data_IF_119396655289
#
_entry.id   IF_119396655289
#
_cell.length_a   1.000
_cell.length_b   1.000
_cell.length_c   1.000
_cell.angle_alpha   90.00
_cell.angle_beta   90.00
_cell.angle_gamma   90.00
#
_symmetry.space_group_name_H-M   'P 1'
#
loop_
_entity.id
_entity.type
_entity.pdbx_description
1 polymer ?
#
# COMPACT_ATOMS: atom_id res chain seq x y z
N UNK A 1 44.98 -5.85 -13.52
CA UNK A 1 44.61 -6.37 -15.44
C UNK A 1 43.85 -4.98 -15.65
N UNK A 2 43.36 -4.19 -15.42
CA UNK A 2 43.01 -2.32 -15.77
C UNK A 2 44.01 -2.10 -16.29
N UNK A 3 44.65 -1.80 -15.49
CA UNK A 3 46.06 -0.81 -15.36
C UNK A 3 47.00 -1.38 -16.65
N UNK A 4 47.30 -2.56 -16.04
CA UNK A 4 48.61 -3.17 -16.99
C UNK A 4 47.35 -3.63 -18.57
N UNK A 5 46.54 -3.45 -18.62
CA UNK A 5 45.83 -3.23 -20.17
C UNK A 5 46.03 -1.87 -20.93
N UNK A 6 45.83 -1.07 -19.96
CA UNK A 6 45.99 0.53 -20.10
C UNK A 6 47.39 0.80 -20.56
N UNK A 7 48.75 0.20 -19.79
CA UNK A 7 49.44 0.54 -20.29
C UNK A 7 49.87 0.25 -21.35
N UNK A 8 49.41 -1.34 -21.53
CA UNK A 8 49.94 -1.89 -22.99
C UNK A 8 49.33 -1.11 -23.99
N UNK A 9 48.30 -0.78 -24.19
CA UNK A 9 47.38 -0.36 -25.12
C UNK A 9 48.16 1.77 -25.62
N UNK A 10 48.68 1.96 -24.12
CA UNK A 10 49.19 3.67 -24.57
C UNK A 10 50.31 3.19 -25.05
N UNK A 11 51.58 2.12 -24.79
CA UNK A 11 52.68 1.56 -25.46
C UNK A 11 52.53 1.00 -26.96
N UNK A 12 50.95 0.94 -27.12
CA UNK A 12 50.79 0.68 -28.81
C UNK A 12 50.78 -1.35 -28.86
N UNK A 13 50.90 -1.66 -27.36
CA UNK A 13 51.25 -3.18 -27.80
C UNK A 13 50.25 -4.26 -28.16
N UNK A 14 50.06 -4.73 -29.07
CA UNK A 14 48.93 -6.06 -29.21
C UNK A 14 48.46 -6.47 -27.93
N UNK A 15 47.52 -6.76 -27.15
CA UNK A 15 47.18 -7.66 -26.11
C UNK A 15 45.84 -7.51 -26.25
N UNK A 16 45.35 -9.11 -25.50
CA UNK A 16 44.22 -9.69 -25.46
C UNK A 16 43.75 -9.29 -23.35
N UNK A 17 43.00 -8.35 -22.87
CA UNK A 17 42.69 -8.41 -21.91
C UNK A 17 41.33 -9.25 -21.48
N UNK A 18 41.45 -10.39 -20.82
CA UNK A 18 40.33 -11.56 -20.40
C UNK A 18 40.24 -11.26 -19.29
N UNK A 19 39.67 -9.65 -18.81
CA UNK A 19 39.07 -9.81 -17.50
C UNK A 19 37.76 -10.40 -17.65
N UNK A 20 37.76 -11.01 -17.11
CA UNK A 20 36.48 -11.71 -16.95
C UNK A 20 35.51 -11.02 -16.00
N UNK A 21 34.68 -10.14 -16.27
CA UNK A 21 33.49 -9.72 -15.65
C UNK A 21 32.28 -10.66 -15.54
N UNK A 22 32.48 -10.89 -14.16
CA UNK A 22 31.64 -12.08 -13.75
C UNK A 22 30.15 -11.50 -13.79
N UNK A 23 29.60 -12.00 -14.89
CA UNK A 23 28.26 -11.36 -15.88
C UNK A 23 27.36 -11.77 -14.44
N UNK A 24 27.28 -12.95 -13.39
CA UNK A 24 27.18 -13.29 -12.93
C UNK A 24 26.40 -12.16 -11.81
N UNK A 25 27.67 -11.15 -11.53
CA UNK A 25 27.81 -10.00 -10.81
C UNK A 25 27.20 -8.81 -11.29
N UNK A 26 27.05 -8.90 -12.21
CA UNK A 26 26.04 -8.00 -13.01
C UNK A 26 24.51 -7.28 -12.28
N UNK A 27 24.43 -6.03 -12.39
CA UNK A 27 23.28 -5.68 -11.84
C UNK A 27 22.23 -5.88 -13.01
N UNK A 28 22.39 -6.37 -14.02
CA UNK A 28 21.25 -7.20 -15.39
C UNK A 28 20.80 -8.38 -14.85
N UNK A 29 22.59 -9.17 -15.13
CA UNK A 29 21.45 -10.24 -14.55
C UNK A 29 21.33 -10.82 -13.05
N UNK A 30 21.64 -9.84 -12.07
CA UNK A 30 20.90 -10.64 -11.04
C UNK A 30 19.33 -9.82 -10.96
N UNK A 31 18.96 -9.26 -11.83
CA UNK A 31 17.70 -8.58 -11.94
C UNK A 31 16.96 -9.77 -13.12
N UNK A 32 17.46 -10.66 -13.99
CA UNK A 32 17.05 -11.11 -15.23
C UNK A 32 16.46 -12.73 -13.91
N UNK A 33 17.76 -13.17 -13.35
CA UNK A 33 17.80 -14.52 -12.45
C UNK A 33 16.82 -13.85 -11.39
N UNK A 34 16.33 -12.53 -10.80
CA UNK A 34 15.22 -12.48 -9.92
C UNK A 34 14.03 -12.88 -10.76
N UNK A 35 13.41 -12.71 -11.82
CA UNK A 35 12.37 -12.82 -12.64
C UNK A 35 12.28 -14.46 -12.61
N UNK A 36 13.00 -15.37 -13.29
CA UNK A 36 13.18 -16.45 -13.06
C UNK A 36 12.93 -16.91 -11.68
N UNK A 37 13.78 -17.06 -10.87
CA UNK A 37 13.50 -17.24 -9.25
C UNK A 37 12.28 -17.46 -8.54
N UNK A 38 11.71 -16.03 -8.84
CA UNK A 38 10.44 -15.70 -8.58
C UNK A 38 9.28 -16.45 -8.91
N UNK A 39 9.37 -17.00 -10.23
CA UNK A 39 8.20 -17.66 -10.72
C UNK A 39 8.75 -19.60 -10.04
N UNK A 40 9.80 -19.49 -9.93
CA UNK A 40 10.09 -21.19 -9.55
C UNK A 40 9.72 -20.82 -7.96
N UNK A 41 9.60 -19.70 -7.48
CA UNK A 41 9.33 -19.82 -5.71
C UNK A 41 9.22 -18.28 -5.25
N UNK A 42 8.15 -18.14 -5.08
CA UNK A 42 7.07 -17.06 -4.95
C UNK A 42 7.70 -16.65 -3.46
N UNK A 43 8.15 -17.19 -2.45
CA UNK A 43 8.92 -16.87 -1.12
C UNK A 43 10.17 -16.18 -0.84
N UNK A 44 10.77 -15.88 -2.36
CA UNK A 44 12.28 -15.40 -2.44
C UNK A 44 11.55 -14.24 -1.82
N UNK A 45 12.19 -13.82 -1.19
CA UNK A 45 11.72 -11.81 -1.09
C UNK A 45 12.80 -11.36 -1.20
N UNK A 46 14.13 -11.47 -1.13
CA UNK A 46 14.86 -10.79 -2.02
C UNK A 46 15.42 -10.28 -3.47
N UNK A 47 14.81 -11.62 -4.26
CA UNK A 47 14.66 -11.68 -5.66
C UNK A 47 13.49 -10.85 -5.67
N UNK A 48 12.44 -10.83 -5.07
CA UNK A 48 11.34 -9.71 -5.03
C UNK A 48 11.18 -8.34 -4.92
N UNK A 49 12.46 -8.17 -3.74
CA UNK A 49 12.81 -6.63 -3.42
C UNK A 49 13.74 -6.08 -4.69
N UNK A 50 14.63 -6.90 -5.30
CA UNK A 50 14.89 -6.00 -6.46
C UNK A 50 14.25 -6.10 -7.33
N UNK A 51 13.42 -7.02 -7.76
CA UNK A 51 12.01 -6.53 -9.12
C UNK A 51 11.62 -5.28 -8.74
N UNK A 52 10.80 -5.49 -7.66
CA UNK A 52 10.04 -4.16 -6.70
C UNK A 52 10.31 -3.24 -7.02
N UNK A 53 11.98 -3.08 -6.70
CA UNK A 53 12.64 -1.97 -6.65
C UNK A 53 13.01 -1.29 -8.32
N UNK A 54 13.71 -2.42 -9.18
CA UNK A 54 14.03 -2.01 -10.52
C UNK A 54 13.13 -1.72 -11.52
N UNK A 55 11.75 -2.80 -11.28
CA UNK A 55 10.84 -1.78 -11.87
C UNK A 55 9.85 -0.76 -11.55
N UNK A 56 10.74 -0.19 -10.43
CA UNK A 56 10.03 1.09 -10.52
C UNK A 56 8.52 1.38 -9.10
N UNK A 57 8.38 0.07 -9.34
CA UNK A 57 6.68 -0.21 -7.84
C UNK A 57 7.11 0.65 -6.80
N UNK A 58 8.72 0.31 -6.26
CA UNK A 58 9.40 0.33 -4.88
C UNK A 58 10.26 1.26 -5.40
N UNK A 59 10.31 2.56 -4.47
CA UNK A 59 11.41 3.63 -4.79
C UNK A 59 12.86 3.29 -4.11
N UNK A 60 12.82 2.36 -3.08
CA UNK A 60 14.36 1.81 -2.83
C UNK A 60 13.82 0.35 -2.29
N UNK A 61 15.75 -0.15 -2.23
CA UNK A 61 15.23 -1.50 -2.27
C UNK A 61 15.58 -2.00 -0.65
N UNK A 62 15.63 -0.74 0.13
CA UNK A 62 15.18 -1.33 1.74
C UNK A 62 14.21 -0.66 1.90
N UNK A 63 13.13 0.19 1.70
CA UNK A 63 11.58 0.11 1.13
C UNK A 63 10.85 -1.25 0.79
N UNK A 64 11.64 -1.95 0.02
CA UNK A 64 11.12 -3.10 -0.84
C UNK A 64 11.01 -3.75 0.08
N UNK A 65 12.42 -4.54 0.97
CA UNK A 65 12.03 -5.85 1.58
C UNK A 65 11.83 -5.43 3.36
N UNK A 66 11.34 -3.71 3.68
CA UNK A 66 10.40 -3.47 4.85
C UNK A 66 9.01 -4.32 4.10
N UNK A 67 8.59 -3.69 3.17
CA UNK A 67 7.01 -4.22 2.95
C UNK A 67 6.66 -5.71 2.74
N UNK A 68 8.03 -6.04 1.87
CA UNK A 68 7.83 -7.73 1.92
C UNK A 68 7.58 -8.43 3.39
N UNK A 69 8.52 -7.86 4.32
CA UNK A 69 8.62 -8.46 5.49
C UNK A 69 7.31 -8.53 5.90
N UNK A 70 6.71 -6.59 5.72
CA UNK A 70 5.07 -7.15 6.82
C UNK A 70 4.21 -7.44 5.92
N UNK A 71 4.15 -7.92 4.59
CA UNK A 71 3.41 -8.67 3.80
C UNK A 71 3.60 -10.53 3.76
N UNK A 72 4.76 -10.67 4.61
CA UNK A 72 5.34 -12.08 5.20
C UNK A 72 4.60 -12.27 6.79
N UNK A 73 4.73 -10.89 7.38
CA UNK A 73 3.82 -11.32 8.66
C UNK A 73 2.58 -11.61 8.28
N UNK A 74 1.98 -11.12 7.43
CA UNK A 74 0.36 -11.63 7.26
C UNK A 74 -0.16 -12.34 6.72
N UNK A 75 0.97 -13.14 5.68
CA UNK A 75 0.94 -14.47 4.99
C UNK A 75 0.57 -14.30 3.67
N UNK A 76 0.72 -12.86 3.32
CA UNK A 76 0.63 -12.44 2.44
C UNK A 76 2.63 -12.57 1.24
N UNK A 77 2.39 -12.72 -0.47
CA UNK A 77 3.08 -12.60 -0.98
C UNK A 77 2.87 -11.56 -1.95
N UNK A 78 3.91 -11.27 -2.69
CA UNK A 78 3.44 -10.32 -4.43
C UNK A 78 2.51 -11.11 -5.01
N UNK A 79 2.87 -12.29 -4.96
CA UNK A 79 1.96 -13.01 -6.16
C UNK A 79 0.55 -13.28 -5.98
N UNK A 80 0.54 -12.81 -4.28
CA UNK A 80 -1.35 -13.15 -3.84
C UNK A 80 -1.59 -11.51 -4.49
N UNK A 81 -1.16 -10.44 -4.92
CA UNK A 81 -1.46 -9.22 -5.67
C UNK A 81 -1.89 -8.93 -7.05
N UNK A 82 -0.89 -9.86 -7.65
CA UNK A 82 -0.57 -10.27 -9.20
C UNK A 82 -1.82 -11.97 -9.29
N UNK A 83 -1.91 -12.27 -8.78
CA UNK A 83 -2.88 -13.66 -8.99
C UNK A 83 -3.88 -13.56 -7.96
N UNK A 84 -4.89 -12.32 -7.74
CA UNK A 84 -5.77 -12.59 -6.49
C UNK A 84 -6.64 -13.74 -7.00
N UNK A 85 -7.11 -14.06 -8.14
CA UNK A 85 -8.16 -15.06 -8.64
C UNK A 85 -7.39 -16.71 -7.66
N UNK A 86 -6.27 -17.02 -7.33
CA UNK A 86 -5.49 -18.12 -6.72
C UNK A 86 -4.79 -17.57 -5.67
N UNK A 87 -4.78 -16.57 -5.04
CA UNK A 87 -4.73 -16.34 -3.23
C UNK A 87 -5.33 -16.94 -2.85
N UNK A 88 -4.94 -17.65 -1.65
CA UNK A 88 -5.69 -18.21 -0.64
C UNK A 88 -6.04 -16.91 0.59
N UNK A 89 -5.51 -15.61 0.63
CA UNK A 89 -5.68 -15.00 1.43
C UNK A 89 -7.10 -13.91 0.38
N UNK A 90 -6.99 -13.86 -0.59
CA UNK A 90 -8.27 -13.52 -1.13
C UNK A 90 -8.98 -14.47 -1.52
N UNK A 91 -9.21 -15.27 -1.75
CA UNK A 91 -10.36 -16.45 -1.16
C UNK A 91 -10.96 -16.58 -0.09
N UNK A 92 -10.39 -16.25 0.71
CA UNK A 92 -10.36 -16.25 2.44
C UNK A 92 -10.96 -14.99 3.06
N UNK A 93 -10.55 -13.93 2.27
CA UNK A 93 -11.51 -12.25 2.01
C UNK A 93 -12.89 -12.46 1.65
N UNK A 94 -12.69 -13.43 0.16
CA UNK A 94 -14.06 -13.51 -0.66
C UNK A 94 -14.68 -14.20 0.01
N UNK A 95 -14.63 -15.69 1.01
CA UNK A 95 -15.22 -16.42 1.75
C UNK A 95 -16.08 -15.75 2.82
N UNK A 96 -14.87 -14.18 3.54
CA UNK A 96 -15.41 -13.32 4.53
C UNK A 96 -16.70 -12.60 4.46
N UNK A 97 -16.61 -12.25 2.92
CA UNK A 97 -17.57 -11.33 2.29
C UNK A 97 -18.93 -12.15 1.81
N UNK A 98 -18.63 -13.25 2.19
CA UNK A 98 -20.39 -13.69 1.77
C UNK A 98 -20.75 -14.00 2.43
N UNK A 99 -21.17 -14.22 3.69
CA UNK A 99 -21.57 -14.71 5.01
C UNK A 99 -22.08 -13.97 6.51
N UNK A 100 -20.97 -12.66 5.75
CA UNK A 100 -21.03 -11.78 7.34
C UNK A 100 -21.58 -10.17 7.06
N UNK A 101 -21.73 -9.83 7.42
CA UNK A 101 -22.18 -8.10 7.26
C UNK A 101 -20.45 -7.53 7.90
N UNK A 102 -20.56 -6.56 6.53
CA UNK A 102 -19.05 -5.51 6.65
C UNK A 102 -19.58 -4.24 6.32
N UNK A 103 -19.01 -3.46 7.58
CA UNK A 103 -19.19 -2.29 7.43
C UNK A 103 -17.90 -1.75 6.30
N UNK A 104 -18.02 -1.04 5.60
CA UNK A 104 -16.92 -0.29 4.80
C UNK A 104 -17.16 1.18 5.23
N UNK A 105 -16.36 1.77 5.58
CA UNK A 105 -16.08 3.06 5.94
C UNK A 105 -15.19 4.24 5.50
N UNK A 106 -15.11 5.07 5.71
CA UNK A 106 -13.86 6.14 4.78
C UNK A 106 -13.74 7.31 6.00
N UNK A 107 -12.51 8.35 6.42
CA UNK A 107 -12.72 8.76 6.80
C UNK A 107 -11.97 10.49 6.74
N UNK A 108 -12.83 11.52 6.99
CA UNK A 108 -11.62 12.83 6.43
C UNK A 108 -11.30 13.47 7.70
N UNK A 109 -10.06 14.58 7.62
CA UNK A 109 -9.12 14.57 8.51
C UNK A 109 -8.55 15.79 8.26
N UNK A 110 -8.28 16.98 9.28
CA UNK A 110 -7.86 18.19 9.33
C UNK A 110 -6.35 17.96 8.31
N UNK A 111 -5.47 16.66 8.24
CA UNK A 111 -4.57 17.00 7.52
C UNK A 111 -4.20 15.31 7.52
N UNK A 112 -3.03 15.18 7.35
CA UNK A 112 -1.99 13.17 7.20
C UNK A 112 -1.31 13.08 8.09
N UNK A 113 -1.18 13.92 8.90
CA UNK A 113 -1.04 13.52 10.01
C UNK A 113 -1.66 12.82 11.73
N UNK A 114 -1.21 11.09 11.42
CA UNK A 114 -1.78 10.73 12.73
C UNK A 114 -1.99 10.93 13.57
N UNK A 115 -1.12 11.47 14.31
CA UNK A 115 -0.69 12.01 15.93
C UNK A 115 -1.03 12.95 16.12
N UNK A 116 -1.40 13.82 15.23
CA UNK A 116 -1.82 15.63 15.44
C UNK A 116 -2.66 15.86 14.68
N UNK A 117 -3.70 15.14 13.81
CA UNK A 117 -4.83 16.04 12.79
C UNK A 117 -5.95 15.16 13.40
N UNK A 118 -7.06 15.97 13.55
CA UNK A 118 -8.52 15.32 14.20
C UNK A 118 -9.31 14.57 12.95
N UNK A 119 -10.12 13.61 13.06
CA UNK A 119 -10.89 13.19 12.05
C UNK A 119 -12.21 14.28 12.17
N UNK A 120 -12.57 14.73 10.94
CA UNK A 120 -13.62 15.50 10.90
C UNK A 120 -14.74 14.45 10.21
N UNK A 121 -15.08 13.82 9.50
CA UNK A 121 -16.00 13.11 9.08
C UNK A 121 -15.86 11.55 9.38
N UNK A 122 -16.77 10.65 9.88
CA UNK A 122 -17.07 9.34 9.31
C UNK A 122 -17.97 9.18 8.24
N UNK A 123 -17.96 8.51 7.70
CA UNK A 123 -19.02 8.03 6.07
C UNK A 123 -18.68 6.22 6.41
N UNK A 124 -19.87 5.90 6.02
CA UNK A 124 -19.81 4.12 6.07
C UNK A 124 -21.01 3.60 5.95
N UNK A 125 -20.73 2.32 5.31
CA UNK A 125 -22.06 1.89 4.65
C UNK A 125 -21.86 0.26 5.00
N UNK A 126 -22.87 -0.33 5.23
CA UNK A 126 -22.75 -1.68 5.39
C UNK A 126 -23.16 -2.99 4.24
N UNK A 127 -22.35 -3.57 3.85
CA UNK A 127 -22.50 -4.58 2.81
C UNK A 127 -22.99 -5.66 3.25
N UNK A 128 -23.73 -6.79 2.92
CA UNK A 128 -24.19 -7.90 3.05
C UNK A 128 -24.06 -8.67 2.17
N UNK A 129 -23.59 -10.00 2.07
CA UNK A 129 -23.31 -10.73 0.80
C UNK A 129 -22.76 -10.10 -0.52
N UNK A 130 -22.12 -9.55 -0.14
CA UNK A 130 -21.29 -8.15 -1.28
C UNK A 130 -22.22 -7.14 -2.16
N UNK A 131 -23.36 -6.94 -1.48
CA UNK A 131 -24.30 -6.15 -1.67
C UNK A 131 -24.19 -4.93 -0.64
N UNK A 132 -24.68 -3.80 -0.68
CA UNK A 132 -25.20 -2.68 0.16
C UNK A 132 -26.51 -2.67 0.40
N UNK A 133 -26.64 -2.81 2.06
CA UNK A 133 -27.71 -2.63 2.26
C UNK A 133 -28.48 -1.40 2.84
N UNK A 134 -29.24 -1.21 2.03
CA UNK A 134 -30.18 -0.19 1.93
C UNK A 134 -30.39 0.72 2.53
N UNK A 135 -30.13 1.78 2.80
CA UNK A 135 -30.43 2.94 4.44
C UNK A 135 -29.87 2.77 5.33
N UNK A 136 -28.72 1.88 5.32
CA UNK A 136 -27.65 1.72 6.19
C UNK A 136 -26.52 3.08 5.89
N UNK A 137 -26.90 4.12 5.43
CA UNK A 137 -25.49 4.82 4.98
C UNK A 137 -25.41 5.56 6.71
N UNK A 138 -24.32 6.08 6.82
CA UNK A 138 -23.96 6.71 8.41
C UNK A 138 -22.83 7.48 7.48
N UNK A 139 -23.23 8.74 8.20
CA UNK A 139 -22.46 10.05 7.65
C UNK A 139 -22.55 10.85 9.00
N UNK A 140 -21.37 10.98 9.84
CA UNK A 140 -20.95 11.60 10.83
C UNK A 140 -19.90 12.82 10.78
N UNK A 141 -20.55 14.36 10.97
CA UNK A 141 -19.84 15.14 10.89
C UNK A 141 -19.00 15.79 12.14
N UNK A 142 -17.96 16.00 12.58
CA UNK A 142 -16.96 15.49 14.02
C UNK A 142 -16.62 17.05 14.34
N UNK A 143 -16.70 17.59 15.42
CA UNK A 143 -16.38 19.30 15.94
C UNK A 143 -15.00 19.08 16.14
N UNK A 144 -14.14 20.20 15.87
CA UNK A 144 -12.91 20.25 15.75
C UNK A 144 -12.03 21.71 16.07
N UNK A 145 -11.43 22.16 16.74
CA UNK A 145 -10.60 23.40 17.24
C UNK A 145 -9.74 23.49 16.01
N UNK A 146 -9.09 22.63 14.58
CA UNK A 146 -8.33 22.30 14.02
C UNK A 146 -9.16 23.77 12.61
N UNK A 147 -8.11 23.99 11.99
CA UNK A 147 -8.32 24.44 10.86
C UNK A 147 -8.55 23.35 9.62
N UNK A 148 -9.42 23.18 8.92
CA UNK A 148 -10.15 22.53 7.45
C UNK A 148 -9.37 23.69 6.52
N UNK A 149 -8.07 22.77 6.16
CA UNK A 149 -7.78 23.15 4.81
C UNK A 149 -8.86 23.69 3.62
N UNK A 150 -8.51 24.70 3.33
CA UNK A 150 -9.07 25.39 1.52
C UNK A 150 -9.30 24.74 0.58
N UNK A 151 -7.89 24.08 0.60
CA UNK A 151 -7.17 23.68 -0.96
C UNK A 151 -6.75 22.20 -0.74
N UNK A 152 -7.13 21.25 -1.20
CA UNK A 152 -6.71 20.02 -1.27
C UNK A 152 -5.19 20.00 -2.59
N UNK A 153 -4.55 19.92 -2.65
CA UNK A 153 -3.17 20.69 -3.59
C UNK A 153 -3.89 21.46 -4.42
N UNK A 154 -4.40 21.63 -5.73
CA UNK A 154 -4.77 22.35 -6.42
C UNK A 154 -6.44 22.10 -6.79
N UNK A 155 -6.95 21.96 -5.65
CA UNK A 155 -8.59 22.13 -6.44
C UNK A 155 -9.11 22.52 -4.92
N UNK A 156 -10.30 22.72 -4.77
CA UNK A 156 -11.10 23.25 -3.35
C UNK A 156 -11.23 21.93 -2.73
N UNK A 157 -11.10 21.62 -1.34
CA UNK A 157 -11.86 21.00 -0.54
C UNK A 157 -13.26 20.90 -0.54
N UNK A 158 -13.92 20.27 -0.81
CA UNK A 158 -15.61 20.33 -0.52
C UNK A 158 -16.06 19.72 0.25
N UNK A 159 -15.21 19.69 1.49
CA UNK A 159 -15.05 19.39 3.04
C UNK A 159 -15.43 20.42 3.90
N UNK A 160 -14.64 21.97 3.24
CA UNK A 160 -14.66 23.04 4.01
C UNK A 160 -16.92 23.45 4.18
N UNK A 161 -16.97 23.63 3.17
CA UNK A 161 -18.64 23.63 3.16
C UNK A 161 -19.83 22.86 3.24
N UNK A 162 -19.44 21.47 3.25
CA UNK A 162 -20.07 20.02 3.88
C UNK A 162 -20.11 20.71 5.66
N UNK A 163 -19.33 21.12 5.86
CA UNK A 163 -18.33 20.82 7.49
C UNK A 163 -19.25 22.07 8.25
N UNK A 164 -19.09 23.50 7.49
CA UNK A 164 -20.39 24.83 7.77
C UNK A 164 -21.45 24.79 7.65
N UNK A 165 -22.02 23.06 7.25
CA UNK A 165 -23.33 23.11 6.71
C UNK A 165 -24.38 22.18 7.57
N UNK A 166 -23.57 21.76 7.97
CA UNK A 166 -24.16 20.35 9.32
C UNK A 166 -23.95 20.58 10.44
N UNK A 167 -24.71 19.58 11.40
CA UNK A 167 -24.57 19.76 12.81
C UNK A 167 -23.24 19.05 12.92
N UNK A 168 -22.59 19.43 14.19
CA UNK A 168 -21.26 18.90 14.41
C UNK A 168 -21.57 17.93 15.19
N UNK A 169 -21.37 16.94 15.76
CA UNK A 169 -20.91 15.58 16.90
C UNK A 169 -19.89 16.29 17.77
N UNK A 170 -19.46 15.83 18.91
CA UNK A 170 -18.17 15.85 19.94
C UNK A 170 -17.67 14.20 19.12
N UNK A 171 -16.10 14.29 19.04
CA UNK A 171 -15.61 13.38 18.87
C UNK A 171 -15.87 12.07 19.72
N UNK A 172 -16.41 11.98 21.07
CA UNK A 172 -16.77 10.78 22.13
C UNK A 172 -18.08 10.21 21.31
N UNK A 173 -19.05 11.25 20.85
CA UNK A 173 -20.17 10.85 20.90
C UNK A 173 -20.56 10.60 19.13
N UNK A 174 -19.61 10.97 18.42
CA UNK A 174 -19.64 10.60 16.93
C UNK A 174 -19.10 9.20 17.16
N UNK A 175 -17.82 8.91 17.64
CA UNK A 175 -17.26 7.63 18.14
C UNK A 175 -18.14 6.33 18.52
N UNK A 176 -18.72 7.09 19.59
CA UNK A 176 -19.73 6.10 20.18
C UNK A 176 -21.14 5.26 18.99
N UNK A 177 -21.49 6.20 18.77
CA UNK A 177 -22.59 5.92 17.53
C UNK A 177 -21.94 5.18 15.98
N UNK A 178 -20.66 5.16 15.47
CA UNK A 178 -19.99 4.54 15.20
C UNK A 178 -19.99 3.16 15.52
N UNK A 179 -19.25 2.86 16.62
CA UNK A 179 -19.14 1.75 17.49
C UNK A 179 -20.50 0.95 17.86
N UNK A 180 -21.22 1.85 17.88
CA UNK A 180 -22.83 1.02 17.92
C UNK A 180 -23.30 0.38 16.24
N UNK A 181 -23.38 1.54 15.57
CA UNK A 181 -23.11 1.41 13.83
C UNK A 181 -22.46 -0.01 13.41
N UNK A 182 -21.45 0.01 14.13
CA UNK A 182 -20.65 -1.25 13.40
C UNK A 182 -21.07 -2.54 13.88
N UNK A 183 -21.32 -2.30 15.61
CA UNK A 183 -22.05 -3.85 15.78
C UNK A 183 -20.72 -4.99 15.99
N UNK A 184 -21.30 -6.06 15.50
CA UNK A 184 -20.70 -7.35 15.35
C UNK A 184 -19.88 -7.64 14.21
N UNK A 185 -19.90 -6.15 13.20
CA UNK A 185 -19.65 -6.46 12.01
C UNK A 185 -18.00 -6.40 11.70
N UNK A 186 -18.04 -6.81 10.13
CA UNK A 186 -16.31 -6.70 10.29
C UNK A 186 -16.02 -5.01 9.35
N UNK A 187 -14.97 -4.64 9.73
CA UNK A 187 -14.46 -3.62 9.40
C UNK A 187 -13.66 -3.43 8.13
N UNK A 188 -13.86 -2.27 7.19
CA UNK A 188 -13.32 -2.39 5.83
C UNK A 188 -12.94 -0.72 5.45
N UNK A 189 -11.86 -0.45 5.76
CA UNK A 189 -11.44 0.78 5.67
C UNK A 189 -10.13 0.96 4.45
N UNK A 190 -10.20 2.03 3.96
CA UNK A 190 -9.09 2.06 3.09
C UNK A 190 -8.04 3.71 3.82
N UNK A 191 -6.82 3.22 3.94
CA UNK A 191 -5.86 4.35 4.47
C UNK A 191 -6.27 4.92 5.59
N UNK A 192 -7.04 4.08 6.60
CA UNK A 192 -7.71 4.40 7.81
C UNK A 192 -6.60 4.18 8.98
#
# INVERSE_FOLDING_TARGET
AELLSQALTDEGLPHLSITRRDVFKSIDFKVIYAHFSVVLNDTRHTDWARLLHHTGVIESMDHARRCLRRMRTIGLTPTDLIHYDRSSYCLEAARSVRGRTLVVFDTETTGTDIFHDDIIQIAAVKLCNGKVVEGSELDLIIETDRPIPEMLGDLPNPMVEEYRRRPHLSPEEAFARFLDYVGDAELVGHNV
#
